data_IF_780144259009
#
_entry.id   IF_780144259009
#
_cell.length_a   1.000
_cell.length_b   1.000
_cell.length_c   1.000
_cell.angle_alpha   90.00
_cell.angle_beta   90.00
_cell.angle_gamma   90.00
#
_symmetry.space_group_name_H-M   'P 1'
#
loop_
_entity.id
_entity.type
_entity.pdbx_description
1 polymer ?
#
# COMPACT_ATOMS: atom_id res chain seq x y z
N UNK A 1 -8.95 6.90 16.26
CA UNK A 1 -8.29 6.00 16.47
C UNK A 1 -6.69 6.11 15.07
N UNK A 2 -5.80 7.04 14.96
CA UNK A 2 -4.91 6.99 13.94
C UNK A 2 -3.79 5.93 14.72
N UNK A 3 -2.91 5.91 13.68
CA UNK A 3 -1.74 5.14 14.40
C UNK A 3 -0.80 6.10 14.89
N UNK A 4 0.58 5.46 15.47
CA UNK A 4 1.37 6.66 16.59
C UNK A 4 2.66 6.10 15.86
N UNK A 5 3.65 7.01 17.05
CA UNK A 5 4.44 6.89 16.31
C UNK A 5 5.59 5.34 17.50
N UNK A 6 4.81 4.95 18.08
CA UNK A 6 5.17 3.94 18.88
C UNK A 6 4.72 2.34 18.55
N UNK A 7 5.62 1.50 17.88
CA UNK A 7 5.88 0.34 17.11
C UNK A 7 4.79 -0.72 18.02
N UNK A 8 5.04 -1.02 19.22
CA UNK A 8 3.86 -1.59 20.30
C UNK A 8 2.62 -1.58 20.48
N UNK A 9 2.32 0.13 20.29
CA UNK A 9 0.79 0.44 20.16
C UNK A 9 0.36 0.45 18.88
N UNK A 10 0.66 0.41 17.95
CA UNK A 10 0.54 0.06 15.83
C UNK A 10 0.10 -1.36 15.94
N UNK A 11 0.69 -2.32 16.67
CA UNK A 11 0.98 -3.83 16.55
C UNK A 11 -0.08 -4.08 17.01
N UNK A 12 -0.47 -3.73 18.82
CA UNK A 12 -1.66 -3.95 19.78
C UNK A 12 -3.00 -3.14 19.15
N UNK A 13 -2.53 -2.14 18.30
CA UNK A 13 -4.25 -1.55 17.85
C UNK A 13 -4.78 -2.75 16.73
N UNK A 14 -3.63 -2.86 15.51
CA UNK A 14 -4.12 -4.05 14.83
C UNK A 14 -4.43 -5.44 15.33
N UNK A 15 -3.82 -5.87 16.45
CA UNK A 15 -4.52 -7.22 17.52
C UNK A 15 -5.38 -7.00 17.74
N UNK A 16 -6.10 -5.85 17.88
CA UNK A 16 -7.04 -5.86 18.81
C UNK A 16 -7.83 -5.87 17.59
N UNK A 17 -8.38 -4.97 16.71
CA UNK A 17 -9.20 -4.83 15.62
C UNK A 17 -9.32 -6.60 14.62
N UNK A 18 -8.34 -6.93 14.33
CA UNK A 18 -8.31 -8.48 13.96
C UNK A 18 -7.76 -9.51 14.87
N UNK A 19 -9.14 -10.46 15.42
CA UNK A 19 -9.15 -11.06 16.50
C UNK A 19 -9.11 -12.99 16.00
N UNK A 20 -8.46 -12.83 14.55
CA UNK A 20 -7.93 -13.74 13.76
C UNK A 20 -6.71 -14.35 14.41
N UNK A 21 -6.86 -15.65 14.58
CA UNK A 21 -5.36 -16.97 15.07
C UNK A 21 -4.51 -17.12 14.01
N UNK A 22 -4.89 -16.99 12.68
CA UNK A 22 -4.09 -16.17 11.37
C UNK A 22 -3.23 -15.52 11.45
N UNK A 23 -3.58 -14.04 12.31
CA UNK A 23 -2.86 -13.01 12.06
C UNK A 23 -1.63 -13.05 12.59
N UNK A 24 -0.37 -13.08 11.68
CA UNK A 24 0.89 -13.42 11.79
C UNK A 24 1.36 -11.68 12.26
N UNK A 25 2.22 -11.72 12.93
CA UNK A 25 2.76 -9.86 13.61
C UNK A 25 4.51 -10.43 13.63
N UNK A 26 5.22 -10.53 12.36
CA UNK A 26 6.67 -11.22 12.61
C UNK A 26 7.51 -9.82 12.49
N UNK A 27 8.41 -10.20 14.20
CA UNK A 27 9.33 -8.97 13.81
C UNK A 27 10.81 -9.52 13.16
N UNK A 28 11.21 -8.23 12.55
CA UNK A 28 12.70 -7.80 12.28
C UNK A 28 13.24 -6.87 12.67
N UNK A 29 14.46 -6.82 12.29
CA UNK A 29 15.74 -5.87 12.86
C UNK A 29 16.36 -5.67 11.64
N UNK A 30 16.59 -3.99 11.57
CA UNK A 30 16.85 -3.66 9.82
C UNK A 30 18.25 -2.56 10.60
N UNK A 31 19.23 -2.08 9.00
CA UNK A 31 20.34 -1.74 9.52
C UNK A 31 21.34 -2.40 10.44
N UNK A 32 22.21 -2.14 9.68
CA UNK A 32 23.43 -2.54 11.02
C UNK A 32 23.77 -1.78 12.27
N UNK A 33 23.58 -0.77 12.22
CA UNK A 33 24.25 0.20 13.95
C UNK A 33 22.60 0.87 13.89
N UNK A 34 21.44 1.19 13.57
CA UNK A 34 20.22 1.37 13.87
C UNK A 34 19.61 0.34 14.50
N UNK A 35 19.40 -0.72 14.24
CA UNK A 35 18.43 -1.86 14.11
C UNK A 35 16.74 -1.34 14.58
N UNK A 36 16.25 -0.83 13.83
CA UNK A 36 15.41 0.02 13.52
C UNK A 36 14.41 -1.02 13.54
N UNK A 37 13.41 -1.18 14.57
CA UNK A 37 12.51 -2.43 14.37
C UNK A 37 11.36 -2.02 13.35
N UNK A 38 11.12 -3.32 12.84
CA UNK A 38 10.33 -3.15 11.71
C UNK A 38 9.20 -4.44 12.18
N UNK A 39 8.03 -4.84 12.05
CA UNK A 39 6.85 -5.50 11.88
C UNK A 39 6.07 -5.82 10.76
N UNK A 40 6.25 -7.12 10.05
CA UNK A 40 5.17 -7.44 9.54
C UNK A 40 3.99 -8.15 9.70
N UNK A 41 3.29 -7.65 9.57
CA UNK A 41 1.43 -8.07 9.68
C UNK A 41 0.93 -8.81 8.29
N UNK A 42 0.86 -10.12 8.68
CA UNK A 42 -0.25 -10.31 7.50
C UNK A 42 -0.95 -11.66 7.89
N UNK A 43 -2.05 -11.95 7.00
CA UNK A 43 -2.90 -13.22 7.25
C UNK A 43 -2.08 -14.46 7.05
N UNK A 44 -1.80 -15.51 7.67
CA UNK A 44 -1.02 -16.54 7.49
C UNK A 44 -1.73 -17.30 6.40
N UNK A 45 -3.14 -17.17 5.97
CA UNK A 45 -4.19 -18.25 5.34
C UNK A 45 -4.41 -17.08 4.00
N UNK A 46 -3.69 -16.17 3.79
CA UNK A 46 -4.19 -15.57 2.60
C UNK A 46 -3.22 -14.56 1.90
N UNK A 47 -2.18 -14.22 2.78
CA UNK A 47 -0.90 -13.85 1.69
C UNK A 47 -0.14 -15.06 1.00
N UNK A 48 0.24 -14.31 -0.24
CA UNK A 48 0.98 -14.71 -1.11
C UNK A 48 2.51 -15.15 -0.67
N UNK A 49 2.84 -16.00 -0.28
CA UNK A 49 3.84 -16.68 0.04
C UNK A 49 5.25 -15.99 -0.64
N UNK A 50 5.26 -15.78 -2.19
CA UNK A 50 6.24 -15.75 -3.01
C UNK A 50 6.59 -13.70 -2.57
N UNK A 51 5.56 -12.98 -2.52
CA UNK A 51 5.32 -11.67 -2.05
C UNK A 51 6.67 -11.71 -0.62
N UNK A 52 5.95 -12.48 0.53
CA UNK A 52 6.33 -12.42 1.66
C UNK A 52 7.84 -12.74 2.01
N UNK A 53 8.15 -13.87 1.00
CA UNK A 53 9.38 -14.21 1.12
C UNK A 53 10.27 -13.54 0.51
N UNK A 54 10.25 -12.77 -0.56
CA UNK A 54 10.71 -12.16 -1.37
C UNK A 54 11.29 -10.61 -0.28
N UNK A 55 9.80 -10.13 0.00
CA UNK A 55 9.95 -9.12 1.03
C UNK A 55 11.01 -9.68 2.44
N UNK A 56 11.18 -10.71 2.84
CA UNK A 56 12.15 -11.42 4.12
C UNK A 56 13.71 -11.12 3.66
N UNK A 57 13.50 -11.64 2.40
CA UNK A 57 14.74 -11.33 1.58
C UNK A 57 15.36 -9.89 1.71
N UNK A 58 14.32 -8.78 0.86
CA UNK A 58 15.07 -7.84 0.72
C UNK A 58 15.21 -6.84 2.47
N UNK A 59 14.21 -6.88 3.59
CA UNK A 59 14.81 -6.96 4.66
C UNK A 59 15.90 -7.77 5.43
N UNK A 60 16.56 -8.43 4.98
CA UNK A 60 17.22 -9.17 6.10
C UNK A 60 18.56 -8.53 4.92
N UNK A 61 18.76 -8.25 3.60
CA UNK A 61 19.75 -7.60 2.69
C UNK A 61 19.89 -6.07 2.91
N UNK A 62 18.94 -5.55 4.18
CA UNK A 62 19.52 -4.33 4.17
C UNK A 62 20.50 -3.63 5.12
N UNK A 63 21.55 -3.94 4.74
CA UNK A 63 22.52 -3.14 5.60
C UNK A 63 23.17 -1.84 5.38
N UNK A 64 22.18 -1.09 6.13
CA UNK A 64 22.95 0.56 5.77
C UNK A 64 23.59 0.87 6.92
N UNK A 65 24.10 0.73 7.40
CA UNK A 65 25.07 1.69 8.71
C UNK A 65 24.68 3.24 8.33
N UNK A 66 24.61 3.25 9.83
CA UNK A 66 24.24 4.84 10.38
C UNK A 66 23.17 5.72 10.41
N UNK A 67 22.35 5.91 9.67
CA UNK A 67 20.99 6.26 9.53
C UNK A 67 20.24 6.00 10.17
N UNK A 68 19.60 6.94 11.02
CA UNK A 68 18.21 6.28 11.57
C UNK A 68 17.51 6.03 10.65
N UNK A 69 16.77 4.45 10.23
CA UNK A 69 16.42 4.30 9.19
C UNK A 69 14.43 4.98 9.71
N UNK A 70 14.22 6.09 8.77
CA UNK A 70 12.98 6.33 8.58
C UNK A 70 12.45 5.56 7.32
N UNK A 71 10.48 5.71 8.06
CA UNK A 71 9.93 4.42 7.13
C UNK A 71 10.00 4.66 5.39
N UNK A 72 10.28 5.80 4.58
CA UNK A 72 11.25 6.50 3.53
C UNK A 72 12.82 5.55 3.24
N UNK A 73 13.38 5.64 4.08
CA UNK A 73 14.30 5.12 3.69
C UNK A 73 14.30 3.14 3.68
N UNK A 74 13.41 3.01 4.37
CA UNK A 74 12.65 1.20 4.61
C UNK A 74 12.34 1.23 3.33
N UNK A 75 11.42 1.88 2.57
CA UNK A 75 10.64 1.99 1.50
C UNK A 75 11.77 1.95 0.38
N UNK A 76 12.41 2.91 0.21
CA UNK A 76 13.70 2.61 -0.69
C UNK A 76 14.72 1.62 -0.87
N UNK A 77 14.60 0.84 0.08
CA UNK A 77 15.32 -0.57 -0.13
C UNK A 77 15.18 -1.12 -0.28
N UNK A 78 13.57 -1.30 -0.25
CA UNK A 78 12.64 -2.55 -0.18
C UNK A 78 12.38 -2.17 -2.02
N UNK A 79 12.06 -1.22 -2.25
CA UNK A 79 11.63 -1.15 -3.78
C UNK A 79 12.54 -0.75 -4.91
N UNK A 80 13.31 -1.56 -5.34
CA UNK A 80 13.49 -1.10 -6.25
C UNK A 80 13.27 0.14 -7.41
N UNK A 81 13.33 1.30 -7.76
CA UNK A 81 12.86 1.48 -9.13
C UNK A 81 13.21 1.16 -10.04
N UNK A 82 11.91 1.12 -10.74
CA UNK A 82 12.33 0.44 -12.31
C UNK A 82 11.91 1.62 -13.23
N UNK A 83 12.47 1.80 -14.06
CA UNK A 83 12.49 3.02 -15.04
C UNK A 83 11.25 3.20 -16.28
N UNK A 84 10.65 1.86 -16.59
CA UNK A 84 9.73 1.58 -17.04
C UNK A 84 8.00 1.50 -16.28
N UNK A 85 8.08 1.14 -15.13
CA UNK A 85 7.22 1.17 -13.80
C UNK A 85 6.69 2.59 -13.34
N UNK A 86 5.81 3.31 -13.73
CA UNK A 86 6.04 4.68 -13.02
C UNK A 86 4.67 4.28 -11.90
N UNK A 87 4.05 3.28 -11.59
CA UNK A 87 3.33 3.25 -10.66
C UNK A 87 3.73 2.77 -9.22
N UNK A 88 3.93 3.24 -7.79
CA UNK A 88 4.44 2.99 -7.06
C UNK A 88 3.79 1.58 -6.09
N UNK A 89 4.68 0.87 -5.72
CA UNK A 89 4.64 -0.54 -5.16
C UNK A 89 3.94 -0.28 -3.70
N UNK A 90 4.25 0.42 -3.22
CA UNK A 90 4.09 0.92 -1.75
C UNK A 90 2.84 2.03 -1.69
N UNK A 91 1.90 1.65 -0.84
CA UNK A 91 1.04 2.71 -0.43
C UNK A 91 1.00 2.57 0.98
N UNK A 92 0.96 4.05 1.86
CA UNK A 92 0.92 4.43 3.14
C UNK A 92 -0.52 4.86 3.23
N UNK A 93 -0.65 4.59 5.08
CA UNK A 93 -2.21 4.88 5.65
C UNK A 93 -1.81 5.49 6.92
N UNK A 94 -2.22 6.04 7.86
CA UNK A 94 -2.23 6.81 8.79
C UNK A 94 -3.51 5.89 9.61
N UNK A 95 -4.60 4.93 8.54
CA UNK A 95 -5.54 4.47 9.39
C UNK A 95 -5.42 3.50 9.56
N UNK A 96 -5.89 2.79 10.96
CA UNK A 96 -5.73 1.64 11.63
C UNK A 96 -6.72 0.60 11.14
N UNK A 97 -7.92 1.15 10.38
CA UNK A 97 -9.17 0.45 9.64
C UNK A 97 -8.68 0.04 8.25
N UNK A 98 -8.27 1.06 7.57
CA UNK A 98 -7.51 0.62 6.13
C UNK A 98 -6.90 -0.50 6.23
N UNK A 99 -5.88 -0.23 7.03
CA UNK A 99 -4.83 -1.39 7.44
C UNK A 99 -4.99 -2.72 7.61
N UNK A 100 -6.01 -2.51 8.44
CA UNK A 100 -7.23 -3.74 9.14
C UNK A 100 -7.65 -4.40 7.52
N UNK A 101 -8.22 -3.84 6.94
CA UNK A 101 -9.16 -4.51 5.96
C UNK A 101 -8.17 -5.08 4.55
N UNK A 102 -6.99 -4.02 5.06
CA UNK A 102 -6.02 -4.78 3.65
C UNK A 102 -5.19 -5.88 3.86
N UNK A 103 -5.23 -6.07 5.32
CA UNK A 103 -4.59 -7.34 5.93
C UNK A 103 -5.43 -8.41 5.33
N UNK A 104 -6.77 -8.35 5.83
CA UNK A 104 -7.79 -9.04 5.80
C UNK A 104 -7.92 -9.22 4.54
N UNK A 105 -7.48 -8.80 3.43
CA UNK A 105 -7.69 -9.17 1.74
C UNK A 105 -6.70 -9.61 1.61
N UNK A 106 -5.54 -9.94 1.96
CA UNK A 106 -4.33 -10.68 2.19
C UNK A 106 -3.11 -9.95 1.30
N UNK A 107 -3.20 -8.71 1.76
CA UNK A 107 -2.00 -7.85 1.99
C UNK A 107 -0.97 -7.48 3.10
N UNK A 108 0.16 -7.76 3.30
CA UNK A 108 1.17 -7.11 3.99
C UNK A 108 1.48 -6.07 4.53
N UNK A 109 0.94 -5.75 5.70
CA UNK A 109 1.57 -4.54 6.42
C UNK A 109 2.71 -4.78 7.06
N UNK A 110 3.40 -3.76 6.55
CA UNK A 110 4.75 -3.04 7.13
C UNK A 110 4.62 -1.60 8.07
N UNK A 111 4.85 -2.06 9.03
CA UNK A 111 5.10 -0.90 10.42
C UNK A 111 6.90 -0.92 11.10
N UNK A 112 7.06 0.29 11.22
CA UNK A 112 8.35 0.56 10.98
C UNK A 112 8.28 1.69 12.25
N UNK A 113 9.32 1.26 12.97
CA UNK A 113 9.28 1.83 14.67
C UNK A 113 9.50 3.87 14.24
N UNK A 114 9.04 4.94 15.17
CA UNK A 114 9.39 6.14 14.84
C UNK A 114 8.29 6.17 13.83
N UNK A 115 7.58 5.64 13.34
CA UNK A 115 6.59 6.25 12.36
C UNK A 115 4.79 6.20 12.70
N UNK A 116 4.53 7.22 12.23
CA UNK A 116 2.98 7.34 12.73
C UNK A 116 1.80 6.76 11.25
N UNK A 117 2.54 6.42 10.88
CA UNK A 117 2.13 5.12 9.32
C UNK A 117 2.49 4.25 8.77
N UNK A 118 1.57 3.09 8.44
CA UNK A 118 2.00 1.57 7.86
C UNK A 118 2.12 1.70 6.22
N UNK A 119 3.26 1.10 5.86
CA UNK A 119 3.32 0.33 4.34
C UNK A 119 2.50 -0.82 4.30
N UNK A 120 1.77 -0.27 2.68
CA UNK A 120 0.65 -1.41 2.58
C UNK A 120 1.77 -1.94 1.54
N UNK A 121 2.24 -3.27 1.20
CA UNK A 121 2.22 -4.43 0.27
C UNK A 121 1.22 -5.97 -0.42
N UNK A 122 1.68 -6.04 -1.34
CA UNK A 122 1.93 -5.18 -2.90
C UNK A 122 0.71 -4.55 -2.88
N UNK A 123 0.86 -3.29 -4.05
CA UNK A 123 -0.44 -2.41 -4.06
C UNK A 123 -0.24 -2.77 -5.55
N UNK A 124 -1.32 -2.73 -6.13
CA UNK A 124 -2.13 -2.71 -7.51
C UNK A 124 -2.50 -1.53 -8.23
N UNK A 125 -2.51 -0.96 -9.31
CA UNK A 125 -3.13 0.26 -9.94
C UNK A 125 -4.41 0.49 -9.38
N UNK A 126 -4.93 -0.66 -9.03
CA UNK A 126 -6.69 -0.37 -8.79
C UNK A 126 -6.81 0.14 -6.87
N UNK A 127 -5.84 -0.12 -5.98
CA UNK A 127 -5.77 -0.08 -4.88
C UNK A 127 -5.35 1.61 -4.93
N UNK A 128 -4.90 2.08 -5.55
CA UNK A 128 -4.86 3.98 -6.12
C UNK A 128 -6.16 4.44 -6.00
N UNK A 129 -6.78 3.72 -6.39
CA UNK A 129 -8.74 4.09 -6.74
C UNK A 129 -9.43 3.96 -5.41
N UNK A 130 -8.93 3.17 -4.83
CA UNK A 130 -9.51 2.91 -3.61
C UNK A 130 -9.57 4.14 -2.30
N UNK A 131 -10.92 4.31 -2.17
CA UNK A 131 -10.88 5.41 -1.25
C UNK A 131 -11.17 4.78 0.19
N UNK A 132 -10.51 5.22 1.55
CA UNK A 132 -10.96 5.17 2.88
C UNK A 132 -11.84 4.98 3.22
N UNK A 133 -13.08 6.09 2.49
CA UNK A 133 -14.38 5.71 2.97
C UNK A 133 -15.10 4.70 2.31
N UNK A 134 -15.12 4.39 1.05
CA UNK A 134 -15.83 2.87 0.19
C UNK A 134 -15.93 1.75 1.41
N UNK A 135 -15.21 1.82 2.54
CA UNK A 135 -15.40 0.97 3.42
C UNK A 135 -16.10 0.99 4.53
N UNK A 136 -16.93 2.50 5.03
CA UNK A 136 -17.90 2.46 5.50
C UNK A 136 -19.15 2.75 4.59
N UNK A 137 -19.26 2.33 3.21
CA UNK A 137 -20.10 2.21 2.09
C UNK A 137 -21.35 0.81 2.42
N UNK A 138 -22.64 0.77 2.24
CA UNK A 138 -22.92 -0.47 1.89
C UNK A 138 -22.41 -0.88 1.04
N UNK A 139 -21.89 -2.49 1.21
CA UNK A 139 -21.06 -3.32 0.26
C UNK A 139 -21.31 -2.99 -1.54
N UNK A 140 -22.69 -2.48 -2.04
CA UNK A 140 -23.16 -2.27 -3.51
C UNK A 140 -22.81 -0.94 -3.89
N UNK A 141 -22.69 -0.20 -2.88
CA UNK A 141 -22.83 1.54 -2.89
C UNK A 141 -21.21 1.66 -3.10
N UNK A 142 -20.09 1.24 -2.23
CA UNK A 142 -18.72 0.76 -2.25
C UNK A 142 -18.86 0.42 -3.82
N UNK A 143 -18.75 -0.55 -4.47
CA UNK A 143 -18.62 -1.86 -5.28
C UNK A 143 -19.47 -0.59 -6.95
N UNK A 144 -19.96 0.01 -6.80
CA UNK A 144 -20.82 1.01 -7.37
C UNK A 144 -19.58 2.25 -7.35
N UNK A 145 -19.06 2.85 -6.87
CA UNK A 145 -18.34 4.35 -6.48
C UNK A 145 -17.00 3.68 -7.40
N UNK A 146 -16.33 2.22 -6.66
CA UNK A 146 -15.13 1.98 -7.42
C UNK A 146 -15.24 1.79 -8.80
N UNK A 147 -16.50 1.10 -9.30
CA UNK A 147 -16.91 0.69 -10.97
C UNK A 147 -17.13 2.42 -11.75
N UNK A 148 -17.85 3.15 -11.19
CA UNK A 148 -17.72 4.66 -11.32
C UNK A 148 -16.23 5.28 -11.78
N UNK A 149 -15.05 5.18 -10.71
CA UNK A 149 -14.20 5.64 -10.85
C UNK A 149 -13.36 4.91 -12.07
N UNK A 150 -12.96 3.79 -12.31
CA UNK A 150 -12.46 3.08 -13.44
C UNK A 150 -13.08 3.77 -14.35
N UNK A 151 -14.19 3.58 -14.73
CA UNK A 151 -15.52 4.34 -15.89
C UNK A 151 -14.73 5.80 -16.56
N UNK A 152 -15.34 7.05 -15.38
CA UNK A 152 -14.25 8.10 -15.16
C UNK A 152 -13.04 8.16 -15.49
N UNK A 153 -11.64 7.45 -15.24
CA UNK A 153 -10.58 7.49 -15.81
C UNK A 153 -10.43 6.86 -16.91
N UNK A 154 -11.63 5.67 -17.19
CA UNK A 154 -10.77 5.59 -19.16
C UNK A 154 -11.54 6.44 -19.73
N UNK A 155 -12.15 7.13 -19.09
CA UNK A 155 -13.20 7.94 -20.39
C UNK A 155 -12.22 9.36 -20.52
N UNK A 156 -11.78 9.77 -19.41
CA UNK A 156 -10.79 10.77 -19.13
C UNK A 156 -9.44 10.44 -19.91
N UNK A 157 -9.01 9.03 -19.87
CA UNK A 157 -7.52 8.99 -20.61
C UNK A 157 -7.93 8.80 -22.19
N UNK A 158 -9.28 8.42 -22.77
CA UNK A 158 -9.48 8.37 -24.11
C UNK A 158 -9.89 9.49 -24.70
N UNK A 159 -10.92 10.34 -24.01
CA UNK A 159 -11.80 11.41 -24.54
C UNK A 159 -10.43 12.38 -24.75
N UNK A 160 -9.67 12.67 -23.82
CA UNK A 160 -8.61 13.97 -23.91
C UNK A 160 -8.25 13.85 -24.99
N UNK A 161 -7.47 12.94 -25.24
CA UNK A 161 -6.29 12.74 -26.28
C UNK A 161 -7.29 12.67 -28.11
N UNK A 162 -8.50 12.14 -27.96
CA UNK A 162 -9.46 12.26 -29.25
C UNK A 162 -9.77 13.55 -29.60
N UNK A 163 -10.24 14.43 -28.29
CA UNK A 163 -10.41 15.83 -28.47
C UNK A 163 -9.58 16.41 -29.19
N UNK A 164 -7.99 16.35 -28.27
CA UNK A 164 -7.07 17.28 -28.80
C UNK A 164 -6.81 17.38 -30.22
N UNK A 165 -6.90 15.90 -30.47
CA UNK A 165 -6.51 15.38 -32.23
C UNK A 165 -7.89 16.03 -33.21
N UNK A 166 -8.86 16.36 -32.42
CA UNK A 166 -10.21 16.47 -33.25
C UNK A 166 -9.80 17.80 -33.67
N UNK A 167 -9.72 18.96 -32.49
CA UNK A 167 -9.16 20.15 -32.06
C UNK A 167 -7.99 20.43 -33.20
N UNK A 168 -7.46 19.89 -33.63
CA UNK A 168 -5.67 19.78 -34.14
C UNK A 168 -6.16 19.59 -35.54
N UNK A 169 -7.09 18.79 -35.78
CA UNK A 169 -7.02 18.75 -37.47
C UNK A 169 -8.76 18.60 -37.85
N UNK A 170 -9.36 19.91 -37.89
CA UNK A 170 -10.37 20.45 -37.58
C UNK A 170 -11.13 19.55 -39.34
N UNK A 171 -10.36 19.61 -39.62
CA UNK A 171 -10.95 18.85 -41.14
C UNK A 171 -11.56 17.46 -41.07
N UNK A 172 -11.66 16.99 -40.05
CA UNK A 172 -11.78 15.62 -39.63
C UNK A 172 -13.21 15.62 -38.76
N UNK A 173 -13.62 16.85 -38.55
CA UNK A 173 -15.03 16.83 -37.99
C UNK A 173 -16.17 16.51 -38.91
N UNK A 174 -17.18 15.65 -39.25
CA UNK A 174 -18.34 15.94 -40.51
C UNK A 174 -18.99 16.47 -39.58
N UNK A 175 -19.49 17.87 -40.64
CA UNK A 175 -20.69 18.72 -40.53
C UNK A 175 -21.89 18.21 -39.38
#
# INVERSE_FOLDING_TARGET
DGFVETLVQNTALLRRRIRDPHLTLENHKVGGRSQTDVVLAYMNNQVNQGDLDELRKKLDAIDVGSIAMSQESVAEAIVKPQWYNPFPKVRYTERPDTATACVMEGSIVMLVDNSPSVMLMPTSLFDFMEEANDYYFPPLVGTYLRYLRIIVMLLALFITPVWYLLVKDASRVPE
#
